data_IF_671872541128
#
_entry.id   IF_671872541128
#
_cell.length_a   1.000
_cell.length_b   1.000
_cell.length_c   1.000
_cell.angle_alpha   90.00
_cell.angle_beta   90.00
_cell.angle_gamma   90.00
#
_symmetry.space_group_name_H-M   'P 1'
#
loop_
_entity.id
_entity.type
_entity.pdbx_description
1 polymer ?
#
# COMPACT_ATOMS: atom_id res chain seq x y z
N UNK A 1 -11.26 -0.39 -3.13
CA UNK A 1 -11.05 -1.77 -2.98
C UNK A 1 -11.24 -2.52 -4.32
N UNK A 2 -10.32 -3.53 -4.74
CA UNK A 2 -10.69 -4.05 -6.33
C UNK A 2 -10.37 -5.82 -5.89
N UNK A 3 -11.06 -6.69 -6.02
CA UNK A 3 -10.77 -8.13 -5.98
C UNK A 3 -10.80 -8.42 -7.64
N UNK A 4 -10.55 -9.09 -8.01
CA UNK A 4 -9.66 -10.01 -9.74
C UNK A 4 -9.08 -11.20 -9.27
N UNK A 5 -9.55 -12.20 -10.04
CA UNK A 5 -9.35 -13.28 -9.72
C UNK A 5 -8.56 -13.88 -8.79
N UNK A 6 -9.21 -13.65 -7.19
CA UNK A 6 -8.68 -13.98 -6.11
C UNK A 6 -7.19 -13.13 -5.94
N UNK A 7 -6.92 -11.94 -6.87
CA UNK A 7 -6.25 -10.63 -5.98
C UNK A 7 -7.28 -10.05 -5.29
N UNK A 8 -6.77 -9.57 -3.99
CA UNK A 8 -7.50 -8.23 -3.38
C UNK A 8 -6.17 -6.98 -3.88
N UNK A 9 -6.67 -5.67 -4.12
CA UNK A 9 -6.06 -4.31 -4.50
C UNK A 9 -6.55 -3.76 -3.01
N UNK A 10 -5.39 -3.26 -2.33
CA UNK A 10 -5.46 -2.37 -1.33
C UNK A 10 -4.79 -1.10 -1.49
N UNK A 11 -5.81 0.38 -1.23
CA UNK A 11 -4.82 1.45 -1.35
C UNK A 11 -4.67 1.89 0.22
N UNK A 12 -3.40 2.17 0.28
CA UNK A 12 -3.48 3.13 1.19
C UNK A 12 -3.59 4.46 1.35
N UNK A 13 -3.98 5.36 2.70
CA UNK A 13 -3.91 6.69 2.05
C UNK A 13 -2.76 7.22 2.34
N UNK A 14 -1.90 6.30 3.05
CA UNK A 14 -0.69 7.29 3.50
C UNK A 14 0.45 6.10 3.53
N UNK A 15 2.19 6.34 3.50
CA UNK A 15 3.39 5.58 2.92
C UNK A 15 3.17 4.90 5.27
N UNK A 16 3.21 5.04 5.51
CA UNK A 16 3.14 4.71 7.12
C UNK A 16 1.78 3.57 6.98
N UNK A 17 0.55 3.80 6.76
CA UNK A 17 -0.41 2.93 6.77
C UNK A 17 -0.09 1.81 5.37
N UNK A 18 0.59 2.03 4.50
CA UNK A 18 0.88 0.74 3.16
C UNK A 18 1.60 -0.10 4.15
N UNK A 19 2.50 0.42 5.19
CA UNK A 19 4.13 -0.34 5.81
C UNK A 19 3.34 -1.40 6.52
N UNK A 20 2.36 -0.57 7.85
CA UNK A 20 1.75 -1.18 8.73
C UNK A 20 0.88 -2.45 7.88
N UNK A 21 0.17 -2.14 6.66
CA UNK A 21 -1.11 -2.99 5.88
C UNK A 21 0.03 -4.38 5.59
N UNK A 22 1.34 -3.78 5.02
CA UNK A 22 2.10 -5.45 4.55
C UNK A 22 2.64 -5.99 6.07
N UNK A 23 2.73 -5.70 7.26
CA UNK A 23 3.25 -6.10 8.39
C UNK A 23 1.59 -7.13 8.87
N UNK A 24 0.79 -6.59 8.59
CA UNK A 24 -0.26 -7.23 9.13
C UNK A 24 -0.98 -7.96 7.79
N UNK A 25 -0.73 -8.29 6.82
CA UNK A 25 -0.57 -8.84 5.37
C UNK A 25 -1.39 -10.39 6.00
N UNK A 26 -0.51 -10.75 6.54
CA UNK A 26 -0.68 -12.21 6.56
C UNK A 26 -2.16 -12.31 7.79
N UNK A 27 -2.26 -11.97 8.38
CA UNK A 27 -3.85 -12.02 9.24
C UNK A 27 -4.38 -11.44 8.72
N UNK A 28 -4.42 -10.08 7.90
CA UNK A 28 -5.57 -9.80 7.15
C UNK A 28 -6.13 -10.91 6.40
N UNK A 29 -5.48 -11.41 5.50
CA UNK A 29 -5.36 -12.63 4.48
C UNK A 29 -6.27 -14.02 5.32
N UNK A 30 -6.01 -14.16 6.32
CA UNK A 30 -6.37 -15.35 7.41
C UNK A 30 -7.94 -14.68 7.59
N UNK A 31 -7.81 -13.67 8.38
CA UNK A 31 -9.05 -13.28 8.88
C UNK A 31 -10.63 -12.93 7.75
N UNK A 32 -9.83 -12.47 6.31
CA UNK A 32 -10.75 -12.60 4.76
C UNK A 32 -11.28 -14.11 4.39
N UNK A 33 -10.43 -14.68 4.69
CA UNK A 33 -10.57 -16.16 4.38
C UNK A 33 -11.69 -16.93 5.33
N UNK A 34 -11.25 -16.37 6.58
CA UNK A 34 -12.51 -17.20 7.62
C UNK A 34 -14.11 -16.34 7.28
N UNK A 35 -13.68 -14.79 6.89
CA UNK A 35 -15.07 -14.43 6.68
C UNK A 35 -16.02 -14.68 5.34
N UNK A 36 -15.22 -14.60 3.99
CA UNK A 36 -15.63 -14.77 2.31
C UNK A 36 -15.36 -15.83 2.06
N UNK A 37 -14.74 -17.22 3.05
CA UNK A 37 -14.57 -18.54 2.44
C UNK A 37 -12.96 -18.35 1.99
N UNK A 38 -12.65 -19.47 1.78
CA UNK A 38 -11.20 -19.98 1.90
C UNK A 38 -11.16 -20.47 0.34
N UNK A 39 -10.28 -19.70 -0.58
CA UNK A 39 -10.00 -19.13 -2.21
C UNK A 39 -10.54 -18.08 -2.67
N UNK A 40 -11.52 -17.47 -2.10
CA UNK A 40 -11.87 -15.91 -2.65
C UNK A 40 -10.75 -14.87 -2.78
N UNK A 41 -9.57 -14.88 -1.70
CA UNK A 41 -8.45 -14.01 -1.64
C UNK A 41 -7.14 -14.75 -1.68
N UNK A 42 -6.38 -15.17 -2.79
CA UNK A 42 -5.20 -15.82 -2.84
C UNK A 42 -3.89 -15.16 -2.88
N UNK A 43 -4.18 -13.93 -3.18
CA UNK A 43 -2.97 -12.93 -3.33
C UNK A 43 -3.48 -11.67 -2.74
N UNK A 44 -2.62 -10.67 -2.31
CA UNK A 44 -2.96 -9.19 -1.52
C UNK A 44 -1.89 -8.46 -2.11
N UNK A 45 -2.23 -7.06 -2.86
CA UNK A 45 -1.29 -6.16 -3.01
C UNK A 45 -1.78 -5.03 -2.77
N UNK A 46 -0.60 -4.60 -1.90
CA UNK A 46 -0.96 -2.96 -0.95
C UNK A 46 -0.35 -2.18 -1.86
N UNK A 47 -0.61 -1.43 -2.23
CA UNK A 47 -0.73 -0.06 -3.31
C UNK A 47 -0.52 0.65 -2.13
N UNK A 48 0.59 1.60 -1.82
CA UNK A 48 0.88 3.09 -1.50
C UNK A 48 0.14 4.33 -1.86
N UNK A 49 0.24 5.37 -1.13
CA UNK A 49 -0.28 6.38 -2.02
C UNK A 49 0.88 7.08 -3.20
N UNK A 50 0.29 7.39 -4.53
CA UNK A 50 0.99 7.60 -5.02
C UNK A 50 2.21 8.71 -4.60
N UNK A 51 3.31 8.06 -4.74
CA UNK A 51 4.55 8.56 -4.05
C UNK A 51 4.33 10.57 -4.88
N UNK A 52 4.38 11.78 -3.99
CA UNK A 52 5.05 12.76 -4.57
C UNK A 52 6.04 12.95 -5.33
N UNK A 53 6.41 13.08 -6.53
CA UNK A 53 7.40 13.35 -7.30
C UNK A 53 8.20 14.44 -7.13
N UNK A 54 9.46 15.08 -5.89
CA UNK A 54 10.39 16.13 -5.68
C UNK A 54 10.99 16.71 -6.64
N UNK A 55 11.15 16.17 -7.88
CA UNK A 55 11.33 16.60 -9.01
C UNK A 55 10.60 17.67 -9.62
N UNK A 56 10.76 18.99 -9.25
CA UNK A 56 10.51 19.99 -10.19
C UNK A 56 11.59 21.10 -10.72
N UNK A 57 11.37 19.98 -11.76
CA UNK A 57 12.15 20.47 -13.37
C UNK A 57 13.78 20.95 -13.14
N UNK A 58 14.28 21.52 -14.81
CA UNK A 58 15.31 21.09 -14.98
C UNK A 58 16.97 21.62 -13.97
N UNK A 59 16.65 22.33 -12.90
CA UNK A 59 17.16 23.30 -11.95
C UNK A 59 16.95 22.47 -10.02
N UNK A 60 17.43 21.31 -10.37
CA UNK A 60 17.34 20.49 -9.03
C UNK A 60 18.82 20.40 -7.91
N UNK A 61 18.80 21.14 -7.13
CA UNK A 61 19.65 21.31 -6.13
C UNK A 61 20.04 20.14 -5.01
N UNK A 62 21.43 19.52 -4.71
CA UNK A 62 20.68 18.20 -4.23
C UNK A 62 20.69 18.29 -2.54
N UNK A 63 19.58 18.91 -1.49
CA UNK A 63 19.23 19.05 -1.10
C UNK A 63 18.48 17.64 0.16
N UNK A 64 18.44 17.56 1.20
CA UNK A 64 17.86 16.96 1.75
C UNK A 64 16.61 16.40 1.81
N UNK A 65 16.11 15.42 1.10
CA UNK A 65 14.56 15.01 0.42
C UNK A 65 13.75 15.23 1.82
N UNK A 66 12.01 15.44 1.80
CA UNK A 66 11.34 15.70 2.94
C UNK A 66 11.79 15.25 4.33
N UNK A 67 11.76 15.43 4.94
CA UNK A 67 12.72 14.97 6.68
C UNK A 67 11.46 14.73 7.54
N UNK A 68 10.23 15.06 7.46
CA UNK A 68 8.81 14.28 7.90
C UNK A 68 7.50 15.04 7.17
N UNK A 69 7.00 14.05 6.01
CA UNK A 69 5.63 14.20 5.26
C UNK A 69 5.31 12.63 4.96
N UNK A 70 4.37 11.87 5.78
CA UNK A 70 3.98 10.74 5.46
C UNK A 70 2.96 10.77 6.77
N UNK A 71 2.21 11.34 7.44
CA UNK A 71 0.84 10.83 8.03
C UNK A 71 -0.10 10.40 7.78
#
# INVERSE_FOLDING_TARGET
MALKDGELTVRASSTAWATQLRLLQGQLLAKIAKGVGNGVVKKMRIQGPTAPSWRKGPRHVPGRGPRDTYG
#
